data_IF_681215936590
#
_entry.id   IF_681215936590
#
_cell.length_a   1.000
_cell.length_b   1.000
_cell.length_c   1.000
_cell.angle_alpha   90.00
_cell.angle_beta   90.00
_cell.angle_gamma   90.00
#
_symmetry.space_group_name_H-M   'P 1'
#
loop_
_entity.id
_entity.type
_entity.pdbx_description
1 polymer ?
#
# COMPACT_ATOMS: atom_id res chain seq x y z
N UNK A 1 -29.19 -5.09 9.52
CA UNK A 1 -28.17 -4.62 9.58
C UNK A 1 -27.85 -3.94 8.15
N UNK A 2 -28.10 -2.96 7.53
CA UNK A 2 -27.52 -2.49 6.45
C UNK A 2 -26.30 -1.62 7.08
N UNK A 3 -24.87 -2.23 6.46
CA UNK A 3 -23.69 -1.70 6.77
C UNK A 3 -23.86 -1.11 5.03
N UNK A 4 -23.69 0.14 5.19
CA UNK A 4 -24.08 1.21 4.26
C UNK A 4 -22.60 2.04 3.69
N UNK A 5 -21.96 1.15 3.50
CA UNK A 5 -20.03 1.15 3.20
C UNK A 5 -20.73 2.03 1.73
N UNK A 6 -20.98 3.10 1.08
CA UNK A 6 -21.02 3.66 0.00
C UNK A 6 -19.76 3.16 -1.63
N UNK A 7 -19.94 3.04 -2.48
CA UNK A 7 -18.78 2.92 -3.23
C UNK A 7 -17.94 4.03 -3.25
N UNK A 8 -18.25 5.63 -3.05
CA UNK A 8 -17.18 6.59 -2.67
C UNK A 8 -16.58 6.34 -1.75
N UNK A 9 -17.06 6.20 -0.02
CA UNK A 9 -16.36 5.54 0.64
C UNK A 9 -15.28 4.45 0.57
N UNK A 10 -15.64 3.26 -0.35
CA UNK A 10 -14.65 2.29 -0.54
C UNK A 10 -13.11 2.99 -1.46
N UNK A 11 -13.63 4.20 -2.14
CA UNK A 11 -12.69 4.38 -3.59
C UNK A 11 -11.36 5.34 -2.62
N UNK A 12 -12.09 5.96 -1.56
CA UNK A 12 -11.49 6.94 -0.30
C UNK A 12 -10.66 6.03 0.27
N UNK A 13 -11.38 4.70 0.38
CA UNK A 13 -10.15 3.86 1.57
C UNK A 13 -9.29 3.41 0.74
N UNK A 14 -9.27 3.57 -0.62
CA UNK A 14 -8.89 2.54 -1.31
C UNK A 14 -7.08 3.68 -2.02
N UNK A 15 -7.73 5.14 -2.26
CA UNK A 15 -6.64 6.04 -2.64
C UNK A 15 -6.23 6.59 -1.32
N UNK A 16 -6.12 6.30 0.03
CA UNK A 16 -5.57 6.17 1.07
C UNK A 16 -4.37 5.19 1.52
N UNK A 17 -5.14 4.02 0.87
CA UNK A 17 -3.81 2.91 0.97
C UNK A 17 -3.05 3.45 -0.02
N UNK A 18 -3.26 3.74 -0.90
CA UNK A 18 -2.52 4.06 -2.31
C UNK A 18 -1.13 5.15 -1.67
N UNK A 19 -1.93 5.71 -1.00
CA UNK A 19 -0.96 7.17 -0.83
C UNK A 19 -0.24 6.98 0.61
N UNK A 20 -0.29 6.06 1.32
CA UNK A 20 0.43 5.53 2.75
C UNK A 20 1.49 4.55 1.91
N UNK A 21 1.22 3.90 0.74
CA UNK A 21 1.77 2.74 0.26
C UNK A 21 3.00 3.61 -0.62
N UNK A 22 2.71 4.56 -1.23
CA UNK A 22 3.72 6.03 -1.82
C UNK A 22 4.54 6.25 -0.34
N UNK A 23 3.68 6.62 0.79
CA UNK A 23 4.97 7.24 1.55
C UNK A 23 5.80 6.20 2.34
N UNK A 24 5.41 5.10 2.40
CA UNK A 24 6.72 3.88 2.67
C UNK A 24 7.53 3.75 1.74
N UNK A 25 7.19 3.94 0.39
CA UNK A 25 8.30 3.83 -0.36
C UNK A 25 8.88 4.70 -0.40
N UNK A 26 9.15 5.70 -0.05
CA UNK A 26 9.78 6.72 -0.15
C UNK A 26 10.55 6.87 1.47
N UNK A 27 10.06 6.65 2.75
CA UNK A 27 10.60 6.04 3.75
C UNK A 27 12.02 4.88 3.56
N UNK A 28 11.55 4.00 2.96
CA UNK A 28 12.79 3.19 2.31
C UNK A 28 13.47 3.58 1.50
N UNK A 29 13.58 4.54 0.54
CA UNK A 29 14.31 4.92 -0.18
C UNK A 29 14.89 6.17 1.03
N UNK A 30 14.68 6.76 1.65
CA UNK A 30 15.54 7.13 2.09
C UNK A 30 16.69 6.97 3.37
N UNK A 31 16.00 5.33 3.88
CA UNK A 31 16.76 4.75 4.61
C UNK A 31 17.81 4.52 3.84
N UNK A 32 17.77 3.61 2.81
CA UNK A 32 18.47 3.16 2.22
C UNK A 32 20.05 4.04 1.53
N UNK A 33 19.48 5.48 1.31
CA UNK A 33 20.29 6.88 0.89
C UNK A 33 21.33 7.09 2.17
N UNK A 34 20.60 6.96 3.53
CA UNK A 34 21.46 7.56 4.50
C UNK A 34 21.72 6.20 5.01
N UNK A 35 22.22 4.98 4.80
CA UNK A 35 22.77 3.88 4.65
C UNK A 35 23.83 3.76 4.20
N UNK A 36 23.71 3.50 2.49
CA UNK A 36 24.69 3.93 1.27
C UNK A 36 26.14 5.34 2.07
N UNK A 37 25.18 6.05 2.68
CA UNK A 37 26.28 7.15 2.84
C UNK A 37 26.96 7.07 3.48
N UNK A 38 26.33 5.92 4.92
CA UNK A 38 27.18 5.71 6.55
C UNK A 38 28.25 4.37 5.99
N UNK A 39 28.31 3.56 5.00
CA UNK A 39 29.40 2.82 4.24
C UNK A 39 30.22 3.46 3.49
N UNK A 40 30.03 4.52 3.55
CA UNK A 40 31.36 5.52 3.14
C UNK A 40 32.39 5.78 4.06
N UNK A 41 31.62 5.61 5.26
CA UNK A 41 32.55 6.74 6.78
C UNK A 41 32.71 5.71 7.64
N UNK A 42 32.26 4.05 7.71
CA UNK A 42 32.58 3.60 8.97
C UNK A 42 33.30 2.28 8.36
N UNK A 43 34.22 2.27 8.71
CA UNK A 43 35.26 1.02 8.90
C UNK A 43 35.37 -0.19 9.91
N UNK A 44 35.01 -1.06 9.34
CA UNK A 44 35.23 -2.37 10.48
C UNK A 44 34.07 -3.21 10.76
N UNK A 45 34.22 -4.63 11.53
CA UNK A 45 33.57 -5.51 11.43
C UNK A 45 31.88 -5.38 12.15
N UNK A 46 31.67 -4.94 12.58
CA UNK A 46 30.35 -4.58 13.35
C UNK A 46 29.43 -4.19 12.07
N UNK A 47 30.45 -3.37 11.03
CA UNK A 47 29.21 -2.71 9.70
C UNK A 47 28.54 -3.93 9.03
N UNK A 48 28.73 -4.74 8.76
CA UNK A 48 28.58 -6.07 8.05
C UNK A 48 27.34 -6.91 8.82
N UNK A 49 27.19 -6.82 9.65
CA UNK A 49 25.78 -7.48 10.32
C UNK A 49 24.73 -6.51 10.92
N UNK A 50 25.31 -4.80 10.59
CA UNK A 50 24.13 -3.70 10.14
C UNK A 50 23.83 -3.93 9.10
N UNK A 51 24.43 -4.28 8.37
CA UNK A 51 24.51 -3.71 6.63
C UNK A 51 23.03 -5.53 6.09
N UNK A 52 23.61 -6.46 6.79
CA UNK A 52 22.65 -7.71 6.40
C UNK A 52 21.43 -7.35 7.60
N UNK A 53 21.36 -6.51 8.38
CA UNK A 53 19.81 -6.24 8.93
C UNK A 53 19.19 -5.44 8.50
N UNK A 54 19.61 -4.23 8.35
CA UNK A 54 19.10 -3.33 7.02
C UNK A 54 18.59 -3.94 6.30
N UNK A 55 19.47 -4.58 4.99
CA UNK A 55 18.77 -5.35 3.75
C UNK A 55 17.76 -5.97 4.47
N UNK A 56 17.93 -7.22 5.21
CA UNK A 56 16.88 -7.68 5.83
C UNK A 56 15.10 -6.73 5.81
N UNK A 57 15.50 -6.07 6.59
CA UNK A 57 14.42 -4.96 7.19
C UNK A 57 13.72 -4.62 5.87
N UNK A 58 14.45 -4.15 4.93
CA UNK A 58 14.20 -3.70 3.12
C UNK A 58 13.53 -4.44 2.84
N UNK A 59 13.86 -5.64 2.74
CA UNK A 59 13.27 -6.73 2.17
C UNK A 59 11.99 -7.33 2.54
N UNK A 60 11.79 -7.36 3.90
CA UNK A 60 10.80 -7.18 4.69
C UNK A 60 9.05 -5.30 4.00
N UNK A 61 10.13 -4.70 4.45
CA UNK A 61 9.27 -3.27 3.96
C UNK A 61 8.62 -2.97 2.70
N UNK A 62 9.69 -3.63 1.22
CA UNK A 62 9.31 -3.43 0.21
C UNK A 62 8.05 -4.43 0.15
N UNK A 63 7.58 -5.49 0.85
CA UNK A 63 6.70 -6.11 0.51
C UNK A 63 4.93 -5.13 0.76
N UNK A 64 5.37 -4.08 1.95
CA UNK A 64 4.28 -3.79 2.36
C UNK A 64 3.57 -2.61 0.63
N UNK A 65 4.00 -1.99 -0.14
CA UNK A 65 3.39 -1.62 -0.97
C UNK A 65 2.30 -2.11 -1.93
N UNK A 66 3.09 -3.70 -2.04
CA UNK A 66 2.42 -4.84 -2.17
C UNK A 66 0.81 -5.16 -1.78
N UNK A 67 0.97 -5.52 -0.55
CA UNK A 67 -0.16 -5.43 0.31
C UNK A 67 -1.02 -4.45 0.19
N UNK A 68 -0.96 -3.16 0.52
CA UNK A 68 -1.81 -1.79 0.60
C UNK A 68 -2.47 -2.29 -1.13
N UNK A 69 -1.39 -2.26 -2.13
CA UNK A 69 -2.16 -1.72 -3.57
C UNK A 69 -2.82 -3.19 -3.36
N UNK A 70 -2.63 -4.60 -3.11
CA UNK A 70 -3.83 -5.67 -2.85
C UNK A 70 -5.26 -5.21 -2.52
N UNK A 71 -4.92 -4.58 -1.42
CA UNK A 71 -6.07 -4.10 -0.78
C UNK A 71 -6.72 -3.02 -1.52
N UNK A 72 -6.25 -1.86 -2.21
CA UNK A 72 -6.70 -0.85 -2.99
C UNK A 72 -7.44 -2.01 -3.95
N UNK A 73 -6.95 -2.55 -4.49
CA UNK A 73 -7.19 -3.48 -6.27
C UNK A 73 -9.05 -4.09 -5.50
N UNK A 74 -9.08 -4.59 -4.14
CA UNK A 74 -10.53 -5.35 -3.36
C UNK A 74 -10.99 -4.42 -3.04
N UNK A 75 -10.80 -3.35 -2.97
CA UNK A 75 -11.83 -2.10 -2.02
C UNK A 75 -12.21 -1.48 -3.74
N UNK A 76 -11.56 -1.41 -4.77
CA UNK A 76 -12.19 -0.60 -6.24
C UNK A 76 -13.29 -1.58 -6.46
N UNK A 77 -13.01 -3.21 -6.83
CA UNK A 77 -13.63 -3.91 -7.34
C UNK A 77 -14.86 -4.27 -6.08
N UNK A 78 -15.22 -4.01 -4.98
CA UNK A 78 -15.68 -3.95 -4.06
C UNK A 78 -16.86 -2.95 -4.63
N UNK A 79 -16.07 -1.74 -4.31
CA UNK A 79 -16.98 -0.35 -5.18
C UNK A 79 -17.94 -0.56 -6.42
N UNK A 80 -16.84 -1.10 -7.56
CA UNK A 80 -17.69 -1.46 -8.93
C UNK A 80 -18.74 -2.50 -8.59
N UNK A 81 -18.53 -3.62 -7.87
CA UNK A 81 -19.89 -4.37 -7.89
C UNK A 81 -21.08 -3.91 -7.30
N UNK A 82 -20.68 -3.38 -6.16
CA UNK A 82 -22.08 -2.16 -5.56
C UNK A 82 -22.73 -1.46 -6.76
N UNK A 83 -21.92 -0.60 -7.89
CA UNK A 83 -22.67 0.68 -8.23
C UNK A 83 -23.15 -0.71 -9.77
N UNK A 84 -22.67 -1.41 -10.30
CA UNK A 84 -23.08 -2.44 -11.29
C UNK A 84 -24.05 -3.21 -10.67
N UNK A 85 -24.37 -3.57 -9.18
CA UNK A 85 -25.86 -3.72 -8.72
C UNK A 85 -26.91 -2.59 -9.20
N UNK A 86 -26.59 -1.85 -8.14
CA UNK A 86 -27.71 -0.64 -8.16
C UNK A 86 -27.80 -0.18 -9.78
N UNK A 87 -27.24 0.10 -10.38
CA UNK A 87 -27.53 -0.06 -11.75
C UNK A 87 -28.43 -0.83 -12.45
N UNK A 88 -28.38 -2.13 -12.43
CA UNK A 88 -28.87 -3.35 -12.62
C UNK A 88 -30.13 -2.59 -11.82
N UNK A 89 -30.50 -2.85 -10.96
CA UNK A 89 -31.64 -2.86 -10.38
C UNK A 89 -32.53 -1.36 -10.84
N UNK A 90 -31.84 -0.13 -10.91
CA UNK A 90 -32.40 0.61 -11.13
C UNK A 90 -32.92 0.24 -12.99
N UNK A 91 -32.39 -0.14 -13.80
CA UNK A 91 -32.77 -0.71 -15.07
C UNK A 91 -33.74 -1.35 -14.92
N UNK A 92 -34.19 -2.39 -13.79
CA UNK A 92 -34.95 -3.23 -13.79
C UNK A 92 -36.60 -3.11 -13.23
N UNK A 93 -36.30 -1.83 -12.38
CA UNK A 93 -37.40 -1.32 -11.80
C UNK A 93 -38.23 -0.02 -13.14
N UNK A 94 -37.40 0.60 -14.23
CA UNK A 94 -38.08 1.00 -15.48
C UNK A 94 -38.32 0.72 -16.11
N UNK A 95 -38.27 -0.40 -16.76
CA UNK A 95 -38.63 -1.87 -17.09
C UNK A 95 -40.24 -2.17 -16.91
#
# INVERSE_FOLDING_TARGET
>A
SRITITPEELRTSASNFTAKSGQVTDIITFLQNEVSRLESTWEGAAQDQFFLAFTDMVKVLQQFPEVCNGVTGQLNTVAQTIEDTDAALASSLKG
#
